data_IF_703254090310
#
_entry.id   IF_703254090310
#
_cell.length_a   1.000
_cell.length_b   1.000
_cell.length_c   1.000
_cell.angle_alpha   90.00
_cell.angle_beta   90.00
_cell.angle_gamma   90.00
#
_symmetry.space_group_name_H-M   'P 1'
#
loop_
_entity.id
_entity.type
_entity.pdbx_description
1 polymer ?
#
# COMPACT_ATOMS: atom_id res chain seq x y z
N UNK A 1 -22.92 -17.14 -8.64
CA UNK A 1 -22.39 -16.16 -9.18
C UNK A 1 -20.95 -15.75 -8.36
N UNK A 2 -19.66 -16.05 -8.34
CA UNK A 2 -18.83 -15.18 -7.76
C UNK A 2 -18.73 -13.99 -8.61
N UNK A 3 -18.74 -12.69 -7.50
CA UNK A 3 -17.94 -12.16 -7.93
C UNK A 3 -16.38 -11.72 -7.85
N UNK A 4 -16.30 -11.31 -9.08
CA UNK A 4 -14.51 -10.73 -8.27
C UNK A 4 -14.05 -9.93 -7.29
N UNK A 5 -12.95 -9.48 -6.63
CA UNK A 5 -12.94 -8.53 -5.53
C UNK A 5 -11.68 -8.43 -5.81
N UNK A 6 -11.31 -6.69 -5.86
CA UNK A 6 -10.79 -5.83 -6.23
C UNK A 6 -9.46 -5.78 -5.14
N UNK A 7 -8.39 -6.04 -5.24
CA UNK A 7 -7.44 -5.97 -4.10
C UNK A 7 -6.46 -4.46 -4.66
N UNK A 8 -6.12 -4.02 -3.42
CA UNK A 8 -5.23 -3.37 -3.46
C UNK A 8 -3.97 -3.79 -3.07
N UNK A 9 -2.75 -4.28 -3.57
CA UNK A 9 -1.55 -4.68 -2.97
C UNK A 9 -0.20 -3.92 -2.75
N UNK A 10 -0.03 -3.33 -1.60
CA UNK A 10 1.22 -2.98 -1.57
C UNK A 10 2.94 -3.47 -0.91
N UNK A 11 3.59 -3.19 -1.57
CA UNK A 11 4.69 -3.63 -1.24
C UNK A 11 5.94 -2.79 -1.03
N UNK A 12 6.32 -2.83 0.04
CA UNK A 12 7.09 -1.54 -0.13
C UNK A 12 8.49 -2.21 1.67
N UNK A 13 9.58 -1.55 1.07
CA UNK A 13 10.55 -1.31 1.96
C UNK A 13 10.39 -0.13 3.09
N UNK A 14 9.88 -0.23 4.47
CA UNK A 14 10.25 0.60 5.34
C UNK A 14 11.35 1.20 5.42
N UNK A 15 11.47 2.47 5.96
CA UNK A 15 12.40 3.28 6.28
C UNK A 15 12.97 3.75 7.52
N UNK A 16 13.71 2.45 8.09
CA UNK A 16 13.80 2.01 9.56
C UNK A 16 14.64 2.80 10.38
N UNK A 17 15.46 3.74 9.49
CA UNK A 17 16.05 4.83 9.86
C UNK A 17 14.77 6.56 10.22
N UNK A 18 14.17 6.27 9.37
CA UNK A 18 12.91 7.32 9.83
C UNK A 18 11.75 6.92 9.94
N UNK A 19 11.29 6.34 11.52
CA UNK A 19 10.72 5.61 12.19
C UNK A 19 8.96 7.03 12.05
N UNK A 20 9.32 8.22 12.33
CA UNK A 20 8.92 8.93 12.53
C UNK A 20 7.86 9.38 11.04
N UNK A 21 8.37 9.75 9.87
CA UNK A 21 7.89 9.59 8.73
C UNK A 21 7.37 8.46 8.15
N UNK A 22 7.59 7.56 8.60
CA UNK A 22 7.27 6.12 8.47
C UNK A 22 5.48 5.94 8.70
N UNK A 23 5.25 6.42 10.20
CA UNK A 23 3.96 5.81 10.77
C UNK A 23 3.47 7.16 10.63
N UNK A 24 4.11 8.26 10.34
CA UNK A 24 3.10 9.49 9.97
C UNK A 24 2.27 9.19 8.43
N UNK A 25 3.34 8.72 7.71
CA UNK A 25 2.89 8.31 6.56
C UNK A 25 1.69 7.40 6.32
N UNK A 26 1.48 6.17 7.16
CA UNK A 26 0.90 5.15 7.50
C UNK A 26 -0.53 5.89 7.90
N UNK A 27 -0.31 6.65 8.75
CA UNK A 27 -1.50 7.04 9.32
C UNK A 27 -2.47 7.91 8.47
N UNK A 28 -2.04 8.52 7.56
CA UNK A 28 -2.60 9.42 6.31
C UNK A 28 -3.13 8.80 5.37
N UNK A 29 -2.02 8.11 5.02
CA UNK A 29 -2.39 6.77 3.77
C UNK A 29 -3.52 6.08 4.26
N UNK A 30 -3.56 5.03 4.91
CA UNK A 30 -4.86 4.59 5.45
C UNK A 30 -6.36 5.48 5.43
N UNK A 31 -6.41 6.93 6.12
CA UNK A 31 -7.31 7.76 5.92
C UNK A 31 -7.68 7.26 4.10
N UNK A 32 -6.59 8.07 3.37
CA UNK A 32 -6.96 8.38 1.88
C UNK A 32 -7.49 7.09 1.52
N UNK A 33 -6.80 5.88 1.32
CA UNK A 33 -7.68 4.72 0.89
C UNK A 33 -8.85 4.20 1.32
N UNK A 34 -9.25 4.48 2.76
CA UNK A 34 -10.44 4.58 3.64
C UNK A 34 -11.91 5.02 2.73
N UNK A 35 -11.07 6.82 2.42
CA UNK A 35 -12.05 7.80 1.78
C UNK A 35 -12.47 7.61 0.35
N UNK A 36 -11.87 6.20 -0.30
CA UNK A 36 -11.80 5.88 -1.69
C UNK A 36 -12.76 4.60 -1.33
N UNK A 37 -12.91 3.83 -0.89
CA UNK A 37 -13.20 2.65 -0.72
C UNK A 37 -12.76 1.82 0.00
N UNK A 38 -11.73 1.86 0.59
CA UNK A 38 -10.56 0.91 0.82
C UNK A 38 -10.88 0.43 2.14
N UNK A 39 -10.78 -1.57 2.23
CA UNK A 39 -11.10 -1.30 3.44
C UNK A 39 -10.84 -3.19 3.72
N UNK A 40 -10.84 -3.48 5.10
CA UNK A 40 -10.64 -5.11 5.16
C UNK A 40 -8.73 -4.98 5.16
N UNK A 41 -8.29 -4.24 5.97
CA UNK A 41 -6.87 -3.84 5.58
C UNK A 41 -5.91 -5.04 6.27
N UNK A 42 -5.11 -6.02 5.22
CA UNK A 42 -4.00 -6.71 6.50
C UNK A 42 -2.70 -6.48 5.71
N UNK A 43 -1.74 -6.58 7.23
CA UNK A 43 -0.52 -5.70 6.96
C UNK A 43 0.26 -7.28 7.84
N UNK A 44 1.49 -7.23 6.72
CA UNK A 44 2.51 -8.37 7.19
C UNK A 44 3.75 -7.81 6.91
N UNK A 45 4.56 -8.41 7.67
CA UNK A 45 5.72 -7.77 7.70
C UNK A 45 6.83 -9.40 7.32
N UNK A 46 7.65 -9.45 5.79
CA UNK A 46 8.58 -10.51 5.72
C UNK A 46 9.58 -11.14 7.01
N UNK A 47 9.62 -11.67 7.56
CA UNK A 47 10.50 -12.57 8.58
C UNK A 47 11.66 -13.52 7.88
N UNK A 48 11.34 -13.80 6.41
CA UNK A 48 12.75 -15.49 5.75
C UNK A 48 12.05 -15.20 4.76
N UNK A 49 13.06 -15.07 3.88
CA UNK A 49 12.84 -15.10 2.36
C UNK A 49 12.94 -16.95 1.48
N UNK A 50 12.35 -17.45 1.58
CA UNK A 50 12.54 -18.66 1.28
C UNK A 50 12.86 -19.44 0.61
N UNK A 51 12.79 -18.55 -1.00
CA UNK A 51 12.73 -18.49 -2.10
C UNK A 51 12.88 -16.92 -2.76
N UNK A 52 13.62 -17.29 -4.17
CA UNK A 52 13.71 -16.08 -4.53
C UNK A 52 14.68 -15.04 -4.06
N UNK A 53 14.57 -13.54 -4.40
CA UNK A 53 15.17 -12.41 -4.05
C UNK A 53 14.17 -11.34 -3.72
N UNK A 54 14.90 -10.38 -2.72
CA UNK A 54 14.16 -9.03 -2.83
C UNK A 54 14.30 -8.91 -1.15
N UNK A 55 14.65 -9.88 -0.19
CA UNK A 55 14.97 -9.54 1.35
C UNK A 55 13.38 -9.28 2.09
N UNK A 56 13.52 -8.25 3.56
CA UNK A 56 12.52 -7.97 3.93
C UNK A 56 11.84 -6.99 3.47
N UNK A 57 10.27 -7.14 3.47
CA UNK A 57 9.58 -6.31 2.67
C UNK A 57 8.18 -5.68 3.94
N UNK A 58 7.39 -4.72 4.14
CA UNK A 58 6.44 -4.55 4.72
C UNK A 58 5.30 -4.93 3.51
N UNK A 59 4.25 -5.86 3.21
CA UNK A 59 3.14 -6.11 2.52
C UNK A 59 1.49 -5.70 3.39
N UNK A 60 0.79 -4.90 2.66
CA UNK A 60 -0.23 -4.34 3.05
C UNK A 60 -1.46 -4.99 1.87
N UNK A 61 -2.70 -5.15 1.97
CA UNK A 61 -3.31 -5.43 1.30
C UNK A 61 -5.04 -4.96 1.75
N UNK A 62 -5.59 -4.53 0.68
CA UNK A 62 -6.65 -3.65 0.96
C UNK A 62 -7.98 -3.93 -0.09
N UNK A 63 -8.90 -4.23 0.65
CA UNK A 63 -9.97 -4.75 -0.09
C UNK A 63 -10.87 -2.67 -0.96
N UNK A 64 -10.86 -3.15 -2.67
CA UNK A 64 -11.68 -1.56 -2.86
C UNK A 64 -12.92 -2.60 -3.19
N UNK A 65 -13.76 -1.09 -3.88
CA UNK A 65 -15.08 -1.72 -4.73
C UNK A 65 -14.43 -1.91 -6.16
N UNK A 66 -13.80 -0.87 -6.76
CA UNK A 66 -13.45 -1.84 -8.03
C UNK A 66 -12.27 -1.17 -8.58
N UNK A 67 -11.38 -1.36 -9.77
CA UNK A 67 -9.78 -0.59 -9.91
C UNK A 67 -9.89 0.41 -10.34
N UNK A 68 -10.86 0.90 -10.58
CA UNK A 68 -11.37 2.44 -11.32
C UNK A 68 -11.05 3.11 -10.17
N UNK A 69 -11.61 2.74 -8.85
CA UNK A 69 -11.18 3.55 -7.46
C UNK A 69 -9.76 3.43 -7.01
N UNK A 70 -8.81 2.38 -7.12
CA UNK A 70 -7.58 2.59 -6.81
C UNK A 70 -7.03 3.73 -7.83
N UNK A 71 -7.37 3.24 -9.02
CA UNK A 71 -6.95 4.34 -10.11
C UNK A 71 -6.93 6.08 -9.87
N UNK A 72 -8.34 6.08 -9.47
CA UNK A 72 -8.83 7.70 -9.15
C UNK A 72 -7.84 7.97 -7.67
N UNK A 73 -7.77 6.94 -6.77
CA UNK A 73 -7.01 7.40 -5.25
C UNK A 73 -5.48 7.54 -5.89
N UNK A 74 -4.78 6.66 -6.90
CA UNK A 74 -3.44 7.44 -7.01
C UNK A 74 -3.42 8.91 -7.90
N UNK A 75 -4.48 9.09 -8.20
CA UNK A 75 -4.15 10.29 -9.24
C UNK A 75 -5.03 11.56 -8.30
N UNK A 76 -5.98 11.02 -7.36
CA UNK A 76 -5.88 11.99 -6.43
C UNK A 76 -5.22 13.11 -5.83
N UNK A 77 -5.29 14.30 -5.69
CA UNK A 77 -4.61 15.66 -4.85
C UNK A 77 -4.25 14.85 -3.25
N UNK A 78 -4.75 14.47 -2.72
CA UNK A 78 -4.92 13.88 -1.63
C UNK A 78 -3.29 12.43 -1.38
N UNK A 79 -3.58 11.80 -2.49
CA UNK A 79 -2.62 10.86 -2.41
C UNK A 79 -1.04 11.78 -2.81
N UNK A 80 -1.25 12.57 -3.64
CA UNK A 80 0.10 12.92 -4.43
C UNK A 80 1.02 13.72 -3.67
N UNK A 81 0.29 14.74 -2.93
CA UNK A 81 0.58 15.55 -1.53
C UNK A 81 1.14 14.93 -0.35
N UNK A 82 0.83 13.41 -0.49
CA UNK A 82 2.17 12.58 0.19
C UNK A 82 3.37 12.36 -0.28
N UNK A 83 3.73 12.84 -1.73
CA UNK A 83 4.80 11.97 -2.25
C UNK A 83 6.59 12.17 -1.74
N UNK A 84 6.36 13.26 -0.81
CA UNK A 84 7.68 13.62 -0.25
C UNK A 84 7.91 13.06 0.79
N UNK A 85 6.35 13.11 1.41
CA UNK A 85 6.72 11.76 2.55
C UNK A 85 6.87 10.35 2.36
N UNK A 86 6.34 10.02 1.23
CA UNK A 86 6.60 8.88 1.10
C UNK A 86 8.05 7.96 0.60
N UNK A 87 8.38 9.43 0.32
CA UNK A 87 10.12 9.29 0.01
C UNK A 87 11.03 9.10 0.94
N UNK A 88 10.91 9.44 2.43
CA UNK A 88 11.22 9.97 3.51
C UNK A 88 10.49 7.98 3.94
N UNK A 89 9.52 7.86 4.01
CA UNK A 89 8.84 6.64 5.18
C UNK A 89 9.77 5.53 3.99
N UNK A 90 9.80 5.30 3.28
CA UNK A 90 10.45 3.97 1.97
C UNK A 90 11.66 4.06 1.87
N UNK A 91 12.97 3.65 2.08
CA UNK A 91 14.23 2.92 0.77
C UNK A 91 13.96 3.22 -0.33
N UNK A 92 13.27 2.58 -0.84
CA UNK A 92 12.74 2.41 -2.36
C UNK A 92 11.24 2.61 -2.55
N UNK A 93 10.63 2.98 -4.24
CA UNK A 93 9.53 2.97 -4.81
C UNK A 93 8.79 2.09 -3.92
N UNK A 94 7.44 2.64 -3.46
CA UNK A 94 6.70 1.51 -3.27
C UNK A 94 5.74 1.36 -4.39
N UNK A 95 5.92 -0.37 -4.18
CA UNK A 95 4.99 -1.22 -5.20
C UNK A 95 3.51 -0.87 -4.74
N UNK A 96 2.34 -0.63 -5.93
CA UNK A 96 1.19 -0.34 -5.63
C UNK A 96 0.78 -1.54 -6.95
N UNK A 97 0.16 -2.64 -6.46
CA UNK A 97 -0.60 -3.06 -7.90
C UNK A 97 -2.06 -3.48 -7.41
N UNK A 98 -3.15 -3.28 -8.48
CA UNK A 98 -4.40 -3.71 -8.85
C UNK A 98 -4.07 -5.32 -9.11
N UNK A 99 -4.77 -6.17 -8.28
CA UNK A 99 -5.28 -7.42 -7.85
C UNK A 99 -6.67 -8.19 -8.52
N UNK A 100 -7.41 -8.91 -8.75
CA UNK A 100 -8.23 -9.58 -8.95
C UNK A 100 -8.01 -11.33 -8.48
N UNK A 101 -9.15 -11.54 -7.82
CA UNK A 101 -9.52 -12.96 -7.22
C UNK A 101 -9.18 -13.85 -8.41
N UNK A 102 -8.27 -14.53 -8.50
CA UNK A 102 -8.26 -15.32 -9.69
C UNK A 102 -9.12 -16.63 -10.31
#
# INVERSE_FOLDING_TARGET
MTESKTFLIVNAIPNMDDMVSFKSYLSQIVEIFTKFGGSGMQRWKTTEQVMGQGGIKAIAVFEFPSAQSIKDMVASKEFNVLNDLRKKAYKQEVDLMICETL
#
